data_IF_433019381697
#
_entry.id   IF_433019381697
#
_cell.length_a   1.000
_cell.length_b   1.000
_cell.length_c   1.000
_cell.angle_alpha   90.00
_cell.angle_beta   90.00
_cell.angle_gamma   90.00
#
_symmetry.space_group_name_H-M   'P 1'
#
loop_
_entity.id
_entity.type
_entity.pdbx_description
1 polymer ?
#
# COMPACT_ATOMS: atom_id res chain seq x y z
N UNK A 1 7.62 -3.59 21.56
CA UNK A 1 6.47 -3.35 20.67
C UNK A 1 6.72 -1.96 20.45
N UNK A 2 6.79 -1.14 19.56
CA UNK A 2 6.43 0.68 20.03
C UNK A 2 5.44 0.43 19.90
N UNK A 3 4.91 1.78 20.77
CA UNK A 3 3.42 2.23 21.59
C UNK A 3 2.84 3.01 19.93
N UNK A 4 1.60 3.11 19.81
CA UNK A 4 0.77 3.74 18.65
C UNK A 4 0.07 4.42 19.66
N UNK A 5 -0.05 5.94 19.67
CA UNK A 5 -0.62 7.11 20.14
C UNK A 5 -1.78 7.30 18.94
N UNK A 6 -3.13 6.97 19.36
CA UNK A 6 -4.18 7.20 17.84
C UNK A 6 -4.50 8.23 18.02
N UNK A 7 -4.80 8.92 19.47
CA UNK A 7 -4.71 10.44 19.65
C UNK A 7 -3.92 11.63 18.91
N UNK A 8 -2.60 10.75 18.40
CA UNK A 8 -2.28 11.44 17.93
C UNK A 8 -1.42 11.51 16.44
N UNK A 9 -2.75 10.63 15.73
CA UNK A 9 -1.98 9.49 14.67
C UNK A 9 -2.13 10.63 13.03
N UNK A 10 -3.08 11.63 13.60
CA UNK A 10 -2.53 12.80 12.57
C UNK A 10 -1.48 13.43 12.21
N UNK A 11 -0.70 13.17 13.17
CA UNK A 11 0.65 13.95 13.34
C UNK A 11 1.82 12.78 12.28
N UNK A 12 1.35 11.92 11.79
CA UNK A 12 2.08 10.79 11.18
C UNK A 12 1.86 11.39 9.59
N UNK A 13 1.06 11.94 9.31
CA UNK A 13 0.47 12.45 7.70
C UNK A 13 1.84 13.55 7.33
N UNK A 14 2.08 13.33 6.36
CA UNK A 14 3.26 14.01 5.73
C UNK A 14 2.73 14.60 3.85
N UNK A 15 3.13 16.14 3.72
CA UNK A 15 2.46 16.72 2.68
C UNK A 15 2.52 16.10 0.95
N UNK A 16 3.13 15.13 1.07
CA UNK A 16 3.83 14.29 -0.01
C UNK A 16 2.77 12.78 -0.08
N UNK A 17 1.84 12.62 1.12
CA UNK A 17 0.67 11.38 0.91
C UNK A 17 -0.08 11.39 -0.08
N UNK A 18 -0.80 10.47 -0.16
CA UNK A 18 -2.59 10.36 -0.99
C UNK A 18 -3.29 11.37 -0.95
N UNK A 19 -3.61 11.49 0.10
CA UNK A 19 -5.26 12.29 0.65
C UNK A 19 -6.28 11.25 0.60
N UNK A 20 -5.72 10.11 0.82
CA UNK A 20 -6.88 9.21 0.85
C UNK A 20 -7.51 9.28 2.19
N UNK A 21 -6.45 9.35 3.11
CA UNK A 21 -7.19 9.99 4.66
C UNK A 21 -6.90 11.20 4.51
N UNK A 22 -8.29 11.89 5.03
CA UNK A 22 -8.38 13.21 5.03
C UNK A 22 -7.30 13.33 6.73
N UNK A 23 -7.74 14.57 6.86
CA UNK A 23 -6.68 15.19 8.03
C UNK A 23 -7.30 14.59 9.64
N UNK A 24 -8.34 14.17 9.15
CA UNK A 24 -9.34 13.72 10.82
C UNK A 24 -9.01 12.15 10.55
N UNK A 25 -8.65 11.71 9.76
CA UNK A 25 -8.42 10.04 9.52
C UNK A 25 -9.61 9.62 8.76
N UNK A 26 -10.50 9.89 8.44
CA UNK A 26 -11.68 9.13 7.52
C UNK A 26 -11.02 8.51 6.27
N UNK A 27 -11.31 7.52 5.65
CA UNK A 27 -11.21 7.03 4.34
C UNK A 27 -12.01 7.26 3.79
N UNK A 28 -11.23 8.37 2.31
CA UNK A 28 -12.27 8.82 1.33
C UNK A 28 -12.10 7.90 -0.22
N UNK A 29 -13.36 7.18 0.23
CA UNK A 29 -13.49 6.12 -0.84
C UNK A 29 -13.66 6.36 -2.51
N UNK A 30 -14.10 7.99 -2.59
CA UNK A 30 -14.04 8.50 -4.01
C UNK A 30 -12.50 8.62 -4.64
N UNK A 31 -11.75 9.13 -4.14
CA UNK A 31 -10.17 9.78 -4.10
C UNK A 31 -9.50 7.85 -4.33
N UNK A 32 -9.65 7.21 -3.46
CA UNK A 32 -9.19 5.87 -4.17
C UNK A 32 -9.59 5.12 -4.89
N UNK A 33 -10.91 5.34 -5.40
CA UNK A 33 -10.98 4.66 -6.92
C UNK A 33 -10.67 5.65 -8.09
N UNK A 34 -10.38 6.94 -7.34
CA UNK A 34 -10.29 7.99 -8.93
C UNK A 34 -8.40 7.99 -8.89
N UNK A 35 -7.54 7.31 -7.66
CA UNK A 35 -6.41 6.64 -8.09
C UNK A 35 -6.27 5.88 -9.10
N UNK A 36 -7.35 4.23 -8.97
CA UNK A 36 -7.22 3.43 -9.73
C UNK A 36 -7.44 3.66 -11.16
N UNK A 37 -8.80 4.60 -11.55
CA UNK A 37 -8.51 5.34 -12.60
C UNK A 37 -7.99 5.78 -13.57
N UNK A 38 -7.12 6.88 -12.66
CA UNK A 38 -5.82 7.81 -13.02
C UNK A 38 -4.43 6.84 -13.40
N UNK A 39 -4.28 5.56 -12.80
CA UNK A 39 -3.15 4.59 -12.49
C UNK A 39 -3.12 3.54 -13.01
N UNK A 40 -4.32 3.13 -12.85
CA UNK A 40 -4.46 1.81 -13.66
C UNK A 40 -3.78 1.58 -14.98
N UNK A 41 -2.58 1.29 -15.65
CA UNK A 41 -2.18 1.30 -16.86
C UNK A 41 -2.51 -0.08 -17.41
N UNK A 42 -2.59 -1.08 -16.57
CA UNK A 42 -2.76 -2.41 -17.29
C UNK A 42 -4.51 -2.72 -17.40
N UNK A 43 -5.35 -1.96 -16.88
CA UNK A 43 -6.81 -2.00 -16.90
C UNK A 43 -7.07 -2.99 -16.23
N UNK A 44 -6.32 -3.65 -15.63
CA UNK A 44 -6.57 -4.88 -14.64
C UNK A 44 -7.18 -5.27 -13.19
N UNK A 45 -7.72 -3.73 -12.89
CA UNK A 45 -8.00 -3.58 -11.34
C UNK A 45 -6.70 -3.56 -10.56
N UNK A 46 -5.84 -2.72 -10.82
CA UNK A 46 -4.46 -2.71 -9.89
C UNK A 46 -3.32 -2.05 -10.13
N UNK A 47 -2.39 -1.91 -9.21
CA UNK A 47 -1.16 -0.99 -9.71
C UNK A 47 0.19 -1.85 -9.99
N UNK A 48 0.58 -1.60 -11.18
CA UNK A 48 2.23 -1.98 -11.74
C UNK A 48 3.11 -1.14 -10.81
N UNK A 49 4.50 -1.60 -10.13
CA UNK A 49 5.69 -0.86 -9.81
C UNK A 49 5.95 0.40 -10.61
N UNK A 50 5.47 0.56 -11.78
CA UNK A 50 5.87 1.69 -12.61
C UNK A 50 4.62 2.67 -12.55
N UNK A 51 3.74 2.47 -12.21
CA UNK A 51 2.51 2.84 -11.72
C UNK A 51 2.31 3.70 -10.16
N UNK A 52 2.78 2.64 -9.19
CA UNK A 52 2.97 3.72 -7.93
C UNK A 52 4.37 4.10 -8.15
N UNK A 53 5.28 4.18 -8.85
CA UNK A 53 6.51 5.18 -9.04
C UNK A 53 6.05 6.27 -9.68
N UNK A 54 4.70 6.18 -10.66
CA UNK A 54 4.57 7.95 -11.38
C UNK A 54 3.45 8.30 -10.30
N UNK A 55 2.97 7.75 -9.22
CA UNK A 55 1.74 8.23 -8.53
C UNK A 55 2.66 8.63 -7.25
N UNK A 56 3.70 8.33 -7.01
CA UNK A 56 4.51 8.75 -6.04
C UNK A 56 5.37 10.50 -6.24
N UNK A 57 6.09 9.88 -7.31
CA UNK A 57 5.85 11.29 -8.61
C UNK A 57 5.52 12.37 -8.37
N UNK A 58 4.37 12.21 -8.74
CA UNK A 58 3.17 13.09 -9.00
C UNK A 58 2.68 13.76 -7.68
N UNK A 59 2.87 13.03 -6.57
CA UNK A 59 2.41 13.61 -4.94
C UNK A 59 3.10 13.92 -4.60
N UNK A 60 4.34 14.28 -5.09
CA UNK A 60 5.74 14.69 -4.39
C UNK A 60 5.20 16.55 -4.05
N UNK A 61 5.10 16.90 -2.98
CA UNK A 61 4.92 18.55 -2.32
C UNK A 61 6.51 19.17 -2.60
N UNK A 62 6.63 20.72 -3.04
CA UNK A 62 8.13 20.79 -3.80
C UNK A 62 8.75 21.17 -2.63
N UNK A 63 8.15 21.60 -1.06
CA UNK A 63 8.98 21.82 -0.20
C UNK A 63 9.37 20.88 0.82
N UNK A 64 8.89 19.49 0.52
CA UNK A 64 8.75 18.41 1.36
C UNK A 64 9.59 17.32 1.15
N UNK A 65 10.85 17.15 1.42
CA UNK A 65 11.82 16.31 1.18
C UNK A 65 11.86 14.97 2.64
N UNK A 66 11.58 15.08 3.31
CA UNK A 66 10.90 13.76 3.99
C UNK A 66 10.13 13.39 4.03
N UNK A 67 8.67 13.56 3.21
CA UNK A 67 7.76 12.91 2.96
C UNK A 67 7.78 12.49 2.10
N UNK A 68 9.10 12.49 0.64
CA UNK A 68 9.02 12.67 -0.56
C UNK A 68 9.93 11.37 0.41
N UNK A 69 10.94 10.94 1.06
CA UNK A 69 11.36 9.55 1.65
C UNK A 69 10.05 9.14 2.35
N UNK A 70 9.52 9.82 3.30
CA UNK A 70 8.33 8.27 3.67
C UNK A 70 7.38 7.88 2.20
N UNK A 71 6.43 8.94 1.64
CA UNK A 71 6.13 7.83 0.63
C UNK A 71 6.54 7.42 -0.12
N UNK A 72 8.08 6.90 -0.45
CA UNK A 72 8.79 6.03 -1.31
C UNK A 72 8.76 5.30 -0.62
N UNK A 73 9.03 5.18 0.99
CA UNK A 73 8.89 4.13 1.77
C UNK A 73 7.86 3.28 2.48
N UNK A 74 6.48 3.75 2.04
CA UNK A 74 5.39 3.47 2.43
C UNK A 74 5.05 2.51 0.50
N UNK A 75 4.96 3.12 -0.26
CA UNK A 75 4.87 2.75 -1.37
C UNK A 75 5.55 1.19 -1.76
N UNK A 76 6.80 1.30 -1.91
CA UNK A 76 7.83 0.48 -1.08
C UNK A 76 7.20 -0.57 -0.66
N UNK A 77 7.36 -0.20 0.67
CA UNK A 77 7.11 -1.51 1.86
C UNK A 77 5.41 -2.43 1.03
N UNK A 78 4.13 -1.18 0.70
CA UNK A 78 3.01 -1.48 0.10
C UNK A 78 3.32 -2.63 -0.95
N UNK A 79 3.86 -2.02 -2.02
CA UNK A 79 4.62 -3.56 -3.06
C UNK A 79 4.96 -4.47 -2.45
N UNK A 80 6.10 -4.57 -1.76
CA UNK A 80 6.37 -5.66 -1.51
C UNK A 80 5.61 -6.90 -0.80
N UNK A 81 4.58 -6.04 0.23
CA UNK A 81 3.74 -6.62 0.66
C UNK A 81 2.22 -7.33 0.01
N UNK A 82 2.30 -6.75 -0.93
CA UNK A 82 0.70 -6.96 -1.74
C UNK A 82 0.74 -7.50 -2.97
N UNK A 83 2.19 -7.24 -3.72
CA UNK A 83 2.25 -7.60 -4.93
C UNK A 83 2.12 -8.93 -5.48
N UNK A 84 1.52 -9.32 -6.24
CA UNK A 84 0.61 -10.56 -6.78
C UNK A 84 1.42 -10.52 -8.71
N UNK A 85 2.45 -11.35 -8.87
CA UNK A 85 2.98 -11.35 -10.56
C UNK A 85 3.23 -9.76 -10.89
N UNK A 86 3.82 -8.77 -9.90
CA UNK A 86 3.91 -7.76 -10.28
C UNK A 86 2.75 -6.27 -10.09
N UNK A 87 1.59 -7.19 -9.96
CA UNK A 87 0.05 -6.36 -9.23
C UNK A 87 -0.06 -6.16 -8.11
N UNK A 88 -0.24 -5.03 -7.83
CA UNK A 88 -1.41 -4.62 -6.31
C UNK A 88 -2.47 -4.42 -6.62
N UNK A 89 -3.38 -5.37 -6.26
CA UNK A 89 -4.60 -5.48 -6.49
C UNK A 89 -5.26 -4.27 -5.96
N UNK A 90 -6.71 -3.83 -6.41
CA UNK A 90 -7.16 -2.84 -5.56
C UNK A 90 -7.62 -3.16 -4.35
N UNK A 91 -8.56 -4.55 -4.53
CA UNK A 91 -9.17 -4.99 -2.98
C UNK A 91 -7.53 -5.13 -1.88
N UNK A 92 -6.52 -5.81 -2.65
CA UNK A 92 -5.49 -6.14 -1.39
C UNK A 92 -5.08 -4.72 -0.70
N UNK A 93 -5.47 -3.40 -1.30
CA UNK A 93 -4.75 -2.25 -1.10
C UNK A 93 -5.68 -1.37 -0.50
N UNK A 94 -6.69 -1.99 -0.72
CA UNK A 94 -8.41 -0.93 -0.29
C UNK A 94 -8.46 -2.13 1.14
N UNK A 95 -7.93 -3.27 1.32
CA UNK A 95 -7.92 -4.10 2.82
C UNK A 95 -6.47 -3.93 3.35
N UNK A 96 -5.40 -3.02 3.24
CA UNK A 96 -4.08 -2.44 3.92
C UNK A 96 -4.84 -1.03 4.12
N UNK A 97 -5.52 -0.36 3.85
CA UNK A 97 -6.47 0.99 4.23
C UNK A 97 -7.19 0.79 5.30
N UNK A 98 -8.50 -0.10 5.27
CA UNK A 98 -9.36 -1.07 6.40
C UNK A 98 -8.70 -1.25 7.43
N UNK A 99 -7.65 -2.04 7.41
CA UNK A 99 -7.01 -3.17 8.03
C UNK A 99 -7.40 -4.41 8.35
N UNK A 100 -8.41 -4.71 7.72
CA UNK A 100 -8.69 -5.95 7.42
C UNK A 100 -7.38 -6.89 6.53
N UNK A 101 -6.85 -6.57 5.83
CA UNK A 101 -5.64 -7.09 5.93
C UNK A 101 -4.79 -7.86 6.64
N UNK A 102 -4.45 -7.53 8.01
CA UNK A 102 -3.57 -7.94 9.00
C UNK A 102 -4.55 -9.29 9.62
N UNK A 103 -5.91 -9.57 9.48
CA UNK A 103 -7.10 -10.31 9.72
C UNK A 103 -6.68 -11.47 8.33
N UNK A 104 -7.17 -10.89 7.33
CA UNK A 104 -6.52 -12.10 6.31
C UNK A 104 -5.61 -12.59 6.29
N UNK A 105 -4.16 -12.38 6.52
CA UNK A 105 -2.79 -12.59 6.53
C UNK A 105 -3.00 -13.56 7.69
N UNK A 106 -3.27 -13.16 9.28
CA UNK A 106 -3.60 -13.84 10.19
C UNK A 106 -4.18 -15.51 9.86
N UNK A 107 -5.28 -15.25 9.18
CA UNK A 107 -6.37 -16.28 8.82
C UNK A 107 -5.83 -17.02 7.88
N UNK A 108 -5.08 -16.40 6.39
CA UNK A 108 -4.57 -17.32 6.20
C UNK A 108 -3.25 -18.38 6.60
N UNK A 109 -2.26 -17.77 7.60
CA UNK A 109 -1.53 -18.41 8.08
C UNK A 109 -2.09 -19.66 9.28
N UNK A 110 -2.91 -19.18 9.56
CA UNK A 110 -3.74 -20.43 10.73
C UNK A 110 -4.26 -21.68 9.74
N UNK A 111 -4.76 -21.53 8.61
CA UNK A 111 -4.96 -22.65 7.72
C UNK A 111 -3.86 -23.06 7.18
N UNK A 112 -2.83 -22.75 6.65
CA UNK A 112 -1.80 -22.91 6.27
C UNK A 112 -0.95 -23.91 6.76
N UNK A 113 -1.07 -24.59 8.44
CA UNK A 113 -0.43 -25.65 8.59
C UNK A 113 -1.28 -26.68 8.01
N UNK A 114 -1.60 -26.71 6.69
CA UNK A 114 -1.68 -28.44 6.38
C UNK A 114 -1.39 -28.15 4.42
N UNK A 115 -1.07 -27.27 3.71
CA UNK A 115 -0.63 -27.14 2.38
C UNK A 115 -0.15 -26.21 1.73
N UNK A 116 1.34 -26.69 1.03
CA UNK A 116 2.20 -25.76 0.83
C UNK A 116 1.79 -25.05 -0.67
N UNK A 117 1.47 -23.86 -0.49
CA UNK A 117 1.14 -23.07 -1.67
C UNK A 117 1.38 -21.31 -1.25
N UNK A 118 2.29 -21.18 -1.59
CA UNK A 118 2.75 -19.41 -1.08
C UNK A 118 2.44 -17.67 -1.85
N UNK A 119 1.37 -17.73 -1.28
CA UNK A 119 0.86 -16.21 -2.24
C UNK A 119 1.72 -15.09 -1.09
N UNK A 120 2.33 -14.01 -1.84
CA UNK A 120 3.60 -13.04 -1.67
C UNK A 120 2.68 -12.56 -0.67
N UNK A 121 3.69 -11.98 0.75
CA UNK A 121 3.17 -11.12 1.78
C UNK A 121 4.25 -10.85 1.94
N UNK A 122 5.67 -10.74 1.47
CA UNK A 122 6.92 -10.22 1.69
C UNK A 122 8.18 -11.08 0.95
N UNK A 123 8.95 -10.08 0.58
CA UNK A 123 10.65 -10.17 -0.10
C UNK A 123 10.52 -11.49 -1.05
N UNK A 124 9.74 -12.78 -0.85
CA UNK A 124 10.53 -14.27 -1.50
C UNK A 124 10.79 -13.89 -2.79
N UNK A 125 9.72 -12.79 -3.87
CA UNK A 125 9.85 -12.77 -5.18
C UNK A 125 11.00 -11.71 -5.81
N UNK A 126 11.42 -11.07 -4.38
CA UNK A 126 12.54 -10.08 -4.88
C UNK A 126 14.05 -10.46 -5.07
N UNK A 127 14.23 -11.07 -4.85
CA UNK A 127 15.52 -12.25 -5.01
C UNK A 127 15.61 -13.76 -6.20
N UNK A 128 14.29 -13.63 -6.71
CA UNK A 128 13.75 -14.86 -7.69
C UNK A 128 14.11 -14.29 -9.11
N UNK A 129 14.64 -13.58 -9.26
CA UNK A 129 14.84 -13.71 -11.24
C UNK A 129 16.91 -14.00 -11.36
N UNK A 130 16.73 -14.61 -11.99
CA UNK A 130 18.36 -15.37 -12.64
C UNK A 130 18.77 -13.81 -12.98
#
# INVERSE_FOLDING_TARGET
>A
MFRIYVNDINKAKHGSDTGIYDYDGNFNHERFEQMFERFDSSGEGGLTADDLLRLWKKNRCAADPAGWSFAFMEWWTTYVLLQKDGLVRREDLRACYDGSLFWQIKDEREKRDGCTNRKSFGMRNFFASP
#
